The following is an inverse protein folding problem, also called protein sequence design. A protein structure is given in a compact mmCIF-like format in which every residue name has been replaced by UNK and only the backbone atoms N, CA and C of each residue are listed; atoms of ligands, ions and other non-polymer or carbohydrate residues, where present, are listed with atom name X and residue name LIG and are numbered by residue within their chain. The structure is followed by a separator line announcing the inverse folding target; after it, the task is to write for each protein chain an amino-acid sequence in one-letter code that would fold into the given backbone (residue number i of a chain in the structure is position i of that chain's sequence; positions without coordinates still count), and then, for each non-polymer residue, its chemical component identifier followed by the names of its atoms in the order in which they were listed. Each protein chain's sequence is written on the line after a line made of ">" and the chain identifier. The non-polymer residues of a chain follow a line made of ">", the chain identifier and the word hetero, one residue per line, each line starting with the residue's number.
data_IF_261248358938
#
_entry.id   IF_261248358938
#
_cell.length_a   1.000
_cell.length_b   1.000
_cell.length_c   1.000
_cell.angle_alpha   90.00
_cell.angle_beta   90.00
_cell.angle_gamma   90.00
#
_symmetry.space_group_name_H-M   'P 1'
#
loop_
_entity.id
_entity.type
_entity.pdbx_description
1 polymer ?
#
# COMPACT_ATOMS: atom_id res chain seq x y z
N UNK A 1 5.38 -14.67 6.99
CA UNK A 1 5.40 -14.65 8.45
C UNK A 1 4.28 -14.17 9.36
N UNK A 2 4.16 -14.87 10.29
CA UNK A 2 2.71 -15.20 11.20
C UNK A 2 2.66 -14.49 12.31
N UNK A 3 2.14 -13.45 12.77
CA UNK A 3 2.38 -12.76 13.95
C UNK A 3 1.54 -13.02 14.61
N UNK A 4 2.11 -13.79 16.30
CA UNK A 4 0.70 -14.60 17.28
C UNK A 4 0.63 -12.92 17.93
N UNK A 5 -1.08 -13.21 18.38
CA UNK A 5 -1.37 -12.13 19.32
C UNK A 5 -0.18 -11.21 20.10
N UNK A 6 -0.50 -10.00 20.15
CA UNK A 6 0.25 -9.02 21.07
C UNK A 6 1.30 -7.92 20.90
N UNK A 7 1.72 -7.06 21.25
CA UNK A 7 2.13 -5.85 21.34
C UNK A 7 3.84 -6.02 20.74
N UNK A 8 4.22 -5.62 19.19
CA UNK A 8 5.63 -6.01 19.18
C UNK A 8 6.32 -4.43 18.66
N UNK A 9 7.09 -3.99 19.63
CA UNK A 9 7.83 -3.00 19.63
C UNK A 9 8.93 -2.87 18.83
N UNK A 10 9.07 -1.72 17.69
CA UNK A 10 10.01 -2.20 16.80
C UNK A 10 9.87 -2.10 14.93
N UNK A 11 10.75 -1.70 14.21
CA UNK A 11 10.16 -1.22 13.11
C UNK A 11 10.67 -3.08 12.21
N UNK A 12 10.07 -3.68 11.30
CA UNK A 12 10.13 -4.17 10.37
C UNK A 12 10.52 -3.91 8.89
N UNK A 13 11.60 -4.17 8.02
CA UNK A 13 12.06 -3.88 6.67
C UNK A 13 11.29 -5.74 6.13
N UNK A 14 10.63 -5.53 4.99
CA UNK A 14 10.33 -6.43 4.08
C UNK A 14 11.21 -6.74 2.86
N UNK A 15 12.05 -7.27 3.02
CA UNK A 15 12.87 -7.72 1.92
C UNK A 15 13.14 -8.80 1.14
N UNK A 16 12.50 -9.84 0.89
CA UNK A 16 11.94 -10.84 0.12
C UNK A 16 10.84 -11.32 0.02
N UNK A 17 11.24 -11.47 -1.30
CA UNK A 17 9.92 -11.40 -2.67
C UNK A 17 9.04 -12.13 -1.53
N UNK A 18 7.27 -11.97 -2.04
CA UNK A 18 6.74 -12.69 -1.75
C UNK A 18 6.56 -13.20 -0.22
N UNK A 19 6.92 -12.11 0.24
CA UNK A 19 6.57 -12.19 1.71
C UNK A 19 5.42 -11.39 2.30
N UNK A 20 4.75 -12.80 2.87
CA UNK A 20 3.59 -12.50 3.08
C UNK A 20 3.79 -11.89 5.08
N UNK A 21 3.38 -10.83 5.57
CA UNK A 21 3.17 -10.71 7.20
C UNK A 21 1.92 -10.39 7.38
N UNK A 22 1.36 -11.46 8.21
CA UNK A 22 0.12 -11.57 8.30
C UNK A 22 -0.03 -11.71 9.96
N UNK A 23 -1.37 -10.80 10.57
CA UNK A 23 -1.45 -11.91 12.40
C UNK A 23 -1.92 -13.07 12.18
N UNK A 24 -2.12 -13.51 12.92
CA UNK A 24 -2.94 -14.94 12.74
C UNK A 24 -4.49 -14.63 13.32
N UNK A 25 -5.37 -15.87 12.89
CA UNK A 25 -6.87 -15.95 12.03
C UNK A 25 -7.92 -14.67 13.60
N UNK A 26 -8.08 -13.61 13.43
CA UNK A 26 -8.49 -12.81 14.43
C UNK A 26 -7.40 -12.77 15.85
N UNK A 27 -6.32 -12.80 15.53
CA UNK A 27 -5.67 -12.45 16.49
C UNK A 27 -5.57 -10.79 16.49
N UNK A 28 -5.33 -10.04 17.91
CA UNK A 28 -4.69 -8.46 18.38
C UNK A 28 -3.62 -8.55 18.37
N UNK A 29 -3.12 -8.04 16.98
CA UNK A 29 -1.75 -7.31 17.02
C UNK A 29 -1.52 -6.44 17.06
N UNK A 30 -1.16 -5.43 17.25
CA UNK A 30 -0.56 -4.00 17.42
C UNK A 30 1.25 -4.39 17.25
N UNK A 31 1.65 -3.72 16.41
CA UNK A 31 3.37 -3.28 15.63
C UNK A 31 3.21 -1.57 16.41
N UNK A 32 4.46 -1.37 16.93
CA UNK A 32 4.53 -0.28 17.73
C UNK A 32 5.82 0.46 17.40
N UNK A 33 5.68 1.35 16.71
CA UNK A 33 7.53 1.63 16.65
C UNK A 33 8.03 3.20 16.51
N UNK A 34 8.86 3.77 16.77
CA UNK A 34 9.61 5.33 16.84
C UNK A 34 9.59 5.94 15.89
N UNK A 35 9.63 5.38 14.48
CA UNK A 35 9.61 6.11 13.49
C UNK A 35 8.65 5.32 12.73
N UNK A 36 9.18 4.58 11.50
CA UNK A 36 8.24 3.35 10.74
C UNK A 36 8.13 2.39 11.01
N UNK A 37 6.82 1.59 11.36
CA UNK A 37 6.58 0.07 11.55
C UNK A 37 7.17 -0.79 9.93
N UNK A 38 6.71 -0.56 9.25
CA UNK A 38 6.91 -1.07 7.95
C UNK A 38 7.98 -0.47 6.67
N UNK A 39 8.90 -1.01 6.63
CA UNK A 39 9.77 -0.65 5.39
C UNK A 39 9.43 -1.70 4.26
N UNK A 40 9.02 -1.21 2.99
CA UNK A 40 8.82 -2.18 2.16
C UNK A 40 9.64 -2.09 0.72
N UNK A 41 10.50 -3.27 0.35
CA UNK A 41 11.44 -3.08 -0.60
C UNK A 41 11.44 -4.23 -1.76
N UNK A 42 10.79 -4.91 -1.62
CA UNK A 42 10.91 -6.05 -2.56
C UNK A 42 9.53 -6.56 -2.71
N UNK A 43 9.44 -7.06 -3.89
CA UNK A 43 7.98 -7.29 -4.87
C UNK A 43 7.23 -8.56 -4.38
N UNK A 44 5.75 -8.38 -4.31
CA UNK A 44 5.23 -9.33 -3.89
C UNK A 44 4.58 -9.22 -2.46
N UNK A 45 4.55 -8.35 -2.18
CA UNK A 45 4.54 -8.50 -0.50
C UNK A 45 3.34 -8.11 -0.53
N UNK A 46 2.73 -8.88 1.17
CA UNK A 46 1.59 -8.54 1.34
C UNK A 46 1.51 -8.21 3.22
N UNK A 47 0.57 -7.75 3.78
CA UNK A 47 0.91 -7.26 5.27
C UNK A 47 -0.62 -6.99 5.50
N UNK A 48 -1.27 -8.32 5.99
CA UNK A 48 -2.34 -8.41 6.78
C UNK A 48 -2.89 -8.05 7.82
N UNK A 49 -4.54 -7.82 8.29
CA UNK A 49 -5.01 -8.27 9.85
C UNK A 49 -4.40 -7.45 10.89
N UNK A 50 -3.67 -6.63 10.87
CA UNK A 50 -2.54 -5.87 12.17
C UNK A 50 -3.30 -4.58 12.32
N UNK A 51 -2.89 -4.01 14.07
CA UNK A 51 -2.77 -3.04 14.07
C UNK A 51 -1.66 -2.13 13.99
N UNK A 52 -1.15 -0.70 13.51
CA UNK A 52 0.26 -0.38 13.64
C UNK A 52 -0.15 1.05 14.25
N UNK A 53 0.33 1.05 15.37
CA UNK A 53 -0.12 2.59 16.78
C UNK A 53 1.28 1.89 17.97
N UNK A 54 1.76 3.85 17.73
CA UNK A 54 1.87 4.62 17.32
C UNK A 54 2.99 4.21 16.30
N UNK A 55 3.28 5.75 15.14
CA UNK A 55 4.52 5.89 15.29
C UNK A 55 4.76 7.29 14.37
N UNK A 56 5.92 8.06 14.70
CA UNK A 56 6.41 8.88 14.97
C UNK A 56 6.69 9.48 13.42
N UNK A 57 6.68 8.95 12.32
CA UNK A 57 6.71 8.92 10.85
C UNK A 57 5.74 8.49 9.99
N UNK A 58 5.66 7.37 8.88
CA UNK A 58 5.36 6.56 8.42
C UNK A 58 4.81 5.38 8.71
N UNK A 59 4.11 4.68 8.79
CA UNK A 59 3.20 3.13 9.07
C UNK A 59 3.70 2.21 8.51
N UNK A 60 3.54 2.50 7.01
CA UNK A 60 4.08 1.76 5.83
C UNK A 60 4.50 2.69 5.13
N UNK A 61 6.21 2.56 4.92
CA UNK A 61 6.90 2.92 3.75
C UNK A 61 7.03 2.23 2.79
N UNK A 62 6.76 2.23 1.58
CA UNK A 62 6.82 1.47 0.06
C UNK A 62 7.97 2.43 -1.21
N UNK A 63 8.58 3.47 -0.61
CA UNK A 63 9.39 4.08 -1.27
C UNK A 63 10.22 3.28 -2.14
N UNK A 64 10.58 2.39 -1.83
CA UNK A 64 12.06 1.49 -2.26
C UNK A 64 11.21 0.28 -3.49
N UNK A 65 9.96 0.35 -3.33
CA UNK A 65 9.07 -1.19 -4.04
C UNK A 65 9.62 -0.90 -5.06
N UNK A 66 10.07 -2.61 -5.57
CA UNK A 66 9.99 -2.64 -7.19
C UNK A 66 9.41 -3.93 -7.26
N UNK A 67 7.96 -3.65 -7.23
CA UNK A 67 7.46 -4.88 -7.57
C UNK A 67 5.63 -4.28 -7.16
N UNK A 68 4.82 -5.54 -6.62
CA UNK A 68 3.45 -5.62 -6.16
C UNK A 68 3.86 -5.32 -4.70
N UNK A 69 2.62 -4.35 -4.07
CA UNK A 69 2.25 -4.53 -3.12
C UNK A 69 0.78 -4.63 -2.33
N UNK A 70 0.82 -5.59 -1.81
CA UNK A 70 -0.34 -5.81 -1.07
C UNK A 70 -1.01 -5.55 0.67
N UNK A 71 -1.66 -4.45 0.87
CA UNK A 71 -2.08 -4.37 2.09
C UNK A 71 -3.80 -4.37 2.50
N UNK A 72 -4.09 -5.35 3.47
CA UNK A 72 -5.54 -5.55 3.62
C UNK A 72 -5.71 -5.60 4.91
N UNK A 73 -6.84 -5.08 5.43
CA UNK A 73 -7.53 -5.23 7.15
C UNK A 73 -6.20 -4.98 8.01
N UNK A 74 -5.94 -4.00 7.67
CA UNK A 74 -4.69 -2.98 8.32
C UNK A 74 -5.27 -2.34 9.34
N UNK A 75 -5.50 -2.03 10.18
CA UNK A 75 -5.31 -0.19 11.06
C UNK A 75 -4.26 0.45 11.51
N UNK A 76 -4.33 1.61 11.34
CA UNK A 76 -3.28 2.11 11.26
C UNK A 76 -3.98 3.61 12.36
N UNK A 77 -3.38 4.01 13.22
CA UNK A 77 -3.72 4.97 14.58
C UNK A 77 -2.21 5.86 15.18
N UNK A 78 -2.05 6.92 14.80
CA UNK A 78 -1.57 8.28 15.04
C UNK A 78 -0.46 8.04 14.32
N UNK A 79 -0.51 8.14 12.87
CA UNK A 79 0.93 8.20 12.11
C UNK A 79 1.20 9.87 11.90
N UNK A 80 2.68 9.91 12.40
CA UNK A 80 3.12 11.26 12.54
C UNK A 80 3.69 11.96 11.52
N UNK A 81 3.34 11.39 10.04
CA UNK A 81 3.51 12.19 8.58
C UNK A 81 2.35 11.48 7.74
N UNK A 82 2.16 9.52 7.20
CA UNK A 82 1.43 8.93 6.58
C UNK A 82 1.09 7.63 6.91
N UNK A 83 -0.13 7.65 7.10
CA UNK A 83 -0.41 5.87 6.73
C UNK A 83 0.22 5.05 6.53
N UNK A 84 0.19 5.32 5.25
CA UNK A 84 0.98 4.51 3.95
C UNK A 84 1.04 5.21 2.98
N UNK A 85 2.65 5.35 2.53
CA UNK A 85 3.45 5.93 1.61
C UNK A 85 3.95 5.29 0.87
N UNK A 86 3.66 5.19 -0.77
CA UNK A 86 4.22 4.39 -1.80
C UNK A 86 4.44 5.15 -2.58
N UNK A 87 5.88 5.57 -2.97
CA UNK A 87 6.21 6.58 -3.53
C UNK A 87 7.56 6.10 -4.98
N UNK A 88 7.34 5.89 -6.16
CA UNK A 88 8.56 5.81 -7.38
C UNK A 88 7.73 4.92 -8.39
N UNK A 89 8.68 4.76 -9.25
CA UNK A 89 8.56 4.12 -10.74
C UNK A 89 8.45 2.40 -11.14
N UNK A 90 9.10 2.06 -9.07
CA UNK A 90 9.66 0.63 -9.38
C UNK A 90 8.25 -0.09 -8.67
N UNK A 91 7.25 0.64 -7.87
CA UNK A 91 6.07 -0.19 -7.63
C UNK A 91 5.10 -0.42 -9.09
N UNK A 92 4.89 -1.44 -9.62
CA UNK A 92 3.87 -1.54 -10.07
C UNK A 92 2.16 -1.87 -10.06
N UNK A 93 2.07 -2.71 -8.99
CA UNK A 93 0.28 -2.81 -8.80
C UNK A 93 0.22 -2.82 -7.17
N UNK A 94 0.19 -1.46 -6.45
CA UNK A 94 -0.43 -0.95 -4.99
C UNK A 94 -2.41 -1.79 -5.10
N UNK A 95 -1.99 -2.86 -4.24
CA UNK A 95 -3.57 -2.91 -3.73
C UNK A 95 -3.81 -2.34 -1.92
N UNK A 96 -4.69 -1.36 -1.72
CA UNK A 96 -5.15 -1.43 -0.28
C UNK A 96 -6.32 -1.81 -0.25
N UNK A 97 -6.57 -2.76 0.86
CA UNK A 97 -8.35 -3.28 1.12
C UNK A 97 -8.42 -3.21 1.78
N UNK A 98 -9.56 -2.53 2.60
CA UNK A 98 -10.31 -2.89 3.98
C UNK A 98 -9.90 -1.98 4.98
N UNK A 99 -8.63 -1.63 4.91
CA UNK A 99 -8.02 -0.56 5.47
C UNK A 99 -8.61 0.53 6.36
N UNK A 100 -7.92 0.48 7.76
CA UNK A 100 -8.50 2.19 8.32
C UNK A 100 -6.94 2.97 8.53
N UNK A 101 -7.04 4.09 7.97
CA UNK A 101 -5.76 5.13 8.67
C UNK A 101 -6.62 6.21 9.58
N UNK A 102 -6.27 6.45 10.86
CA UNK A 102 -6.88 7.26 12.14
C UNK A 102 -5.70 8.44 12.46
N UNK A 103 -5.72 9.64 12.15
CA UNK A 103 -5.08 10.29 13.05
C UNK A 103 -3.57 10.29 12.28
N UNK A 104 -3.11 10.48 10.76
CA UNK A 104 -2.46 10.88 10.34
C UNK A 104 -2.07 12.02 9.78
N UNK A 105 -0.72 12.99 9.97
CA UNK A 105 -0.65 14.05 10.13
C UNK A 105 -0.58 14.57 8.71
N UNK A 106 0.18 14.23 7.55
CA UNK A 106 0.48 14.60 6.27
C UNK A 106 -1.04 13.68 5.20
N UNK A 107 -0.86 12.27 4.98
CA UNK A 107 -2.21 12.09 4.32
C UNK A 107 -2.15 10.49 4.86
N UNK A 108 -3.53 9.83 4.81
CA UNK A 108 -3.74 8.68 5.16
C UNK A 108 -3.19 7.65 4.73
N UNK A 109 -3.36 7.65 3.11
CA UNK A 109 -2.71 6.35 1.73
C UNK A 109 -2.34 7.78 0.68
N UNK A 110 -1.14 7.79 0.27
CA UNK A 110 -0.49 8.02 -0.62
C UNK A 110 0.40 7.15 -1.28
N UNK A 111 -0.09 7.05 -2.88
CA UNK A 111 0.41 6.31 -3.78
C UNK A 111 0.92 7.52 -4.52
N UNK A 112 1.88 7.55 -5.49
CA UNK A 112 2.15 8.26 -6.46
C UNK A 112 3.53 7.74 -7.46
N UNK A 113 3.44 7.65 -8.14
CA UNK A 113 4.46 7.09 -9.03
C UNK A 113 4.44 5.33 -9.36
N UNK A 114 3.09 4.66 -9.00
CA UNK A 114 2.85 3.27 -9.17
C UNK A 114 2.48 3.45 -10.79
N UNK A 115 2.38 1.99 -11.38
CA UNK A 115 1.92 1.32 -12.13
C UNK A 115 0.31 1.82 -12.34
N UNK A 116 -0.44 0.71 -11.34
CA UNK A 116 -1.53 0.92 -11.15
C UNK A 116 -2.14 1.13 -9.76
N UNK A 117 -3.15 1.68 -9.09
CA UNK A 117 -3.46 1.21 -7.54
C UNK A 117 -4.78 1.07 -7.51
N UNK A 118 -4.82 0.38 -6.52
CA UNK A 118 -6.52 -0.09 -5.88
C UNK A 118 -6.99 0.23 -4.85
N UNK A 119 -7.52 1.26 -4.24
CA UNK A 119 -7.80 1.42 -2.69
C UNK A 119 -9.32 0.87 -3.29
N UNK A 120 -10.05 -0.06 -2.02
CA UNK A 120 -10.96 -0.24 -1.98
C UNK A 120 -11.80 -0.95 -0.35
N UNK A 121 -12.86 -0.48 -0.13
CA UNK A 121 -13.23 -0.36 1.51
C UNK A 121 -12.30 0.47 2.32
N UNK A 122 -11.24 1.21 1.94
CA UNK A 122 -10.57 1.72 2.91
C UNK A 122 -11.17 2.70 3.93
N UNK A 123 -11.40 3.52 5.16
CA UNK A 123 -11.70 4.64 5.75
C UNK A 123 -10.29 5.40 6.25
N UNK A 124 -9.98 6.98 5.86
CA UNK A 124 -9.46 7.14 6.22
C UNK A 124 -9.89 8.86 7.08
N UNK A 125 -9.72 8.67 8.47
CA UNK A 125 -10.44 10.12 9.62
C UNK A 125 -9.13 10.98 10.36
N UNK A 126 -9.87 11.74 10.94
CA UNK A 126 -8.93 12.84 11.45
C UNK A 126 -7.10 12.99 10.77
N UNK A 127 -7.38 13.13 9.27
CA UNK A 127 -6.19 13.56 8.82
C UNK A 127 -5.94 14.96 8.80
N UNK A 128 -4.45 15.34 9.17
CA UNK A 128 -4.67 16.69 9.56
C UNK A 128 -4.17 17.82 8.42
N UNK A 129 -3.46 17.45 7.33
CA UNK A 129 -3.13 18.13 6.43
C UNK A 129 -3.22 18.14 4.87
N UNK A 130 -2.81 17.25 4.51
CA UNK A 130 -3.48 17.07 2.99
C UNK A 130 -4.86 16.22 2.48
N UNK A 131 -4.60 14.85 2.52
CA UNK A 131 -5.80 13.59 1.88
C UNK A 131 -5.73 12.37 2.91
N UNK A 132 -7.26 12.29 2.71
CA UNK A 132 -7.41 10.71 3.37
C UNK A 132 -6.93 10.02 1.99
N UNK A 133 -6.70 10.02 0.90
CA UNK A 133 -6.53 8.79 -0.13
C UNK A 133 -5.97 10.36 -1.08
N UNK A 134 -4.94 9.90 -1.46
CA UNK A 134 -3.80 10.48 -3.12
C UNK A 134 -3.34 9.63 -3.71
N UNK A 135 -3.54 9.51 -5.10
CA UNK A 135 -2.93 8.62 -5.94
C UNK A 135 -2.62 9.59 -6.83
N UNK A 136 -1.53 9.52 -7.01
CA UNK A 136 -0.89 10.41 -8.24
C UNK A 136 -0.39 9.77 -8.94
N UNK A 137 -0.20 10.45 -10.46
CA UNK A 137 1.11 10.46 -11.33
C UNK A 137 1.38 8.79 -11.79
N UNK A 138 0.21 8.04 -11.72
CA UNK A 138 0.22 6.40 -12.11
C UNK A 138 0.76 6.63 -13.59
N UNK A 139 1.89 5.80 -13.86
CA UNK A 139 2.99 5.48 -15.09
C UNK A 139 2.16 4.54 -15.89
N UNK A 140 1.21 3.91 -15.17
CA UNK A 140 0.51 3.15 -16.44
C UNK A 140 0.79 2.66 -17.86
N UNK A 141 1.22 1.77 -18.20
CA UNK A 141 2.15 1.65 -18.94
C UNK A 141 0.84 1.54 -20.01
N UNK A 142 1.23 3.01 -21.34
CA UNK A 142 0.23 2.40 -22.22
C UNK A 142 0.81 1.36 -23.00
N UNK A 143 0.36 0.29 -22.49
CA UNK A 143 0.48 -0.86 -23.93
C UNK A 143 -0.06 -0.47 -24.97
N UNK A 144 0.72 -0.29 -26.52
CA UNK A 144 -0.33 0.33 -27.47
C UNK A 144 -1.30 -0.96 -27.61
N UNK A 145 -2.21 0.07 -27.65
CA UNK A 145 -3.56 -1.13 -27.97
C UNK A 145 -2.71 -1.22 -29.54
N UNK A 146 -2.67 -2.43 -30.03
CA UNK A 146 -2.29 -2.97 -31.44
C UNK A 146 -3.76 -2.73 -31.97
N UNK A 147 -3.98 -1.33 -32.92
CA UNK A 147 -5.11 -1.37 -33.75
C UNK A 147 -5.03 -2.01 -34.57
N UNK A 148 -5.78 -3.66 -34.61
CA UNK A 148 -6.08 -4.45 -35.51
C UNK A 148 -6.83 -4.15 -36.89
N UNK A 149 -5.68 -3.16 -37.54
CA UNK A 149 -6.74 -3.01 -38.81
C UNK A 149 -8.09 -3.95 -39.24
N UNK A 150 -8.89 -3.28 -39.04
CA UNK A 150 -10.06 -3.58 -39.84
C UNK A 150 -9.92 -4.22 -41.44
N UNK A 151 -9.88 -5.65 -41.73
CA UNK A 151 -9.88 -5.84 -43.01
C UNK A 151 -10.61 -4.82 -44.09
N UNK A 152 -9.97 -4.65 -44.95
CA UNK A 152 -10.71 -3.65 -45.57
C UNK A 152 -11.69 -4.37 -46.48
N UNK A 153 -13.14 -3.09 -46.39
CA UNK A 153 -14.69 -3.98 -47.36
C UNK A 153 -14.14 -4.61 -48.47
N UNK A 154 -14.33 -5.88 -48.64
CA UNK A 154 -14.12 -6.77 -50.46
C UNK A 154 -15.44 -5.81 -50.88
N UNK A 155 -14.78 -5.15 -52.06
CA UNK A 155 -15.60 -4.24 -52.72
C UNK A 155 -17.05 -5.80 -53.74
N UNK A 156 -18.01 -5.69 -53.54
CA UNK A 156 -18.72 -6.83 -54.03
C UNK A 156 -19.28 -6.02 -55.45
N UNK A 157 -18.90 -7.24 -56.40
CA UNK A 157 -18.72 -7.50 -57.82
C UNK A 157 -20.13 -7.17 -58.44
#
# INVERSE_FOLDING_TARGET
>A
MTLLPGVFNGSATVDAAGLTVQAADNADVTVNASETAFTVAAPDATLDGFTIAPTSDTAINGTSLDGDLTVTDVRIEDAGDYGIEVIGAGAENVTVTNTVVESAVTSGVRIDGSGDAILRNNTAESISSSSGFAVNDLHGSMRPTTLLALPAPTAFS
#
